data_IF_680343630286
#
_entry.id   IF_680343630286
#
_cell.length_a   1.000
_cell.length_b   1.000
_cell.length_c   1.000
_cell.angle_alpha   90.00
_cell.angle_beta   90.00
_cell.angle_gamma   90.00
#
_symmetry.space_group_name_H-M   'P 1'
#
loop_
_entity.id
_entity.type
_entity.pdbx_description
1 polymer ?
#
# COMPACT_ATOMS: atom_id res chain seq x y z
N UNK A 1 5.84 -19.71 -11.15
CA UNK A 1 5.57 -18.28 -10.78
C UNK A 1 3.74 -19.44 -11.01
N UNK A 2 3.28 -20.04 -11.25
CA UNK A 2 1.65 -20.80 -10.67
C UNK A 2 2.25 -21.59 -9.81
N UNK A 3 3.07 -22.73 -10.03
CA UNK A 3 3.72 -23.31 -8.59
C UNK A 3 3.97 -22.58 -7.51
N UNK A 4 4.56 -21.48 -7.28
CA UNK A 4 4.90 -20.49 -6.36
C UNK A 4 3.47 -20.21 -5.68
N UNK A 5 2.78 -19.49 -6.32
CA UNK A 5 1.49 -19.16 -6.04
C UNK A 5 0.50 -20.39 -5.42
N UNK A 6 0.63 -21.27 -6.17
CA UNK A 6 -0.18 -22.80 -5.66
C UNK A 6 0.55 -22.72 -3.97
N UNK A 7 1.81 -22.68 -3.93
CA UNK A 7 2.22 -22.97 -2.67
C UNK A 7 1.96 -21.81 -1.55
N UNK A 8 1.82 -20.70 -2.14
CA UNK A 8 1.81 -19.62 -0.86
C UNK A 8 0.33 -19.51 -0.49
N UNK A 9 -1.03 -19.86 -1.24
CA UNK A 9 -2.06 -20.13 -0.73
C UNK A 9 -2.03 -21.35 0.27
N UNK A 10 -1.89 -22.26 -0.40
CA UNK A 10 -1.94 -23.32 0.76
C UNK A 10 -1.04 -23.44 1.75
N UNK A 11 -0.68 -22.30 2.30
CA UNK A 11 0.89 -22.27 3.29
C UNK A 11 0.69 -20.69 3.72
N UNK A 12 -0.30 -19.69 3.81
CA UNK A 12 -0.64 -18.65 4.36
C UNK A 12 -0.28 -18.21 5.69
N UNK A 13 -0.94 -19.68 6.77
CA UNK A 13 -0.52 -19.47 8.08
C UNK A 13 0.85 -19.45 8.23
N UNK A 14 1.47 -20.49 7.95
CA UNK A 14 3.24 -20.27 7.74
C UNK A 14 3.86 -19.03 6.99
N UNK A 15 3.25 -18.37 6.03
CA UNK A 15 3.92 -17.39 5.23
C UNK A 15 3.46 -15.83 6.44
N UNK A 16 2.09 -15.84 6.77
CA UNK A 16 1.44 -14.65 7.42
C UNK A 16 1.88 -14.63 8.85
N UNK A 17 3.35 -14.70 9.42
CA UNK A 17 4.66 -14.25 10.70
C UNK A 17 4.56 -13.50 10.58
N UNK A 18 5.17 -12.60 11.71
CA UNK A 18 6.35 -11.28 12.29
C UNK A 18 7.81 -11.59 11.42
N UNK A 19 7.86 -12.52 10.72
CA UNK A 19 9.41 -12.73 10.36
C UNK A 19 9.27 -11.90 9.18
N UNK A 20 8.27 -12.03 8.07
CA UNK A 20 7.62 -11.37 6.63
C UNK A 20 7.36 -10.60 7.04
N UNK A 21 6.29 -9.77 8.47
CA UNK A 21 6.07 -8.83 8.38
C UNK A 21 6.82 -7.20 7.71
N UNK A 22 6.28 -6.85 6.92
CA UNK A 22 6.75 -5.60 5.36
C UNK A 22 6.57 -4.45 5.73
N UNK A 23 5.31 -4.44 6.43
CA UNK A 23 4.29 -3.03 6.99
C UNK A 23 2.89 -2.88 7.08
N UNK A 24 2.24 -2.25 7.70
CA UNK A 24 0.75 -2.16 8.02
C UNK A 24 0.07 -0.88 7.55
N UNK A 25 -0.68 -0.68 6.58
CA UNK A 25 -1.67 0.38 6.45
C UNK A 25 -3.27 0.61 7.01
N UNK A 26 -3.78 1.18 6.97
CA UNK A 26 -5.24 1.77 8.09
C UNK A 26 -6.01 0.27 7.62
N UNK A 27 -5.85 -0.29 6.45
CA UNK A 27 -7.03 -1.12 6.12
C UNK A 27 -6.33 -2.63 5.80
N UNK A 28 -5.00 -2.75 5.44
CA UNK A 28 -3.91 -3.73 5.11
C UNK A 28 -2.86 -3.94 5.93
N UNK A 29 -2.33 -5.24 5.95
CA UNK A 29 -1.46 -5.61 6.20
C UNK A 29 -0.04 -6.35 5.73
N UNK A 30 0.57 -5.96 5.47
CA UNK A 30 1.46 -6.27 4.36
C UNK A 30 2.86 -7.77 4.71
N UNK A 31 3.32 -8.76 4.16
CA UNK A 31 4.20 -9.26 4.17
C UNK A 31 4.88 -9.31 2.95
N UNK A 32 5.95 -9.96 3.05
CA UNK A 32 6.74 -10.12 1.89
C UNK A 32 7.44 -11.67 2.27
N UNK A 33 7.46 -12.72 0.91
CA UNK A 33 7.65 -13.59 1.10
C UNK A 33 8.24 -13.83 -0.35
N UNK A 34 9.29 -14.09 -0.60
CA UNK A 34 10.52 -14.14 -1.29
C UNK A 34 10.07 -13.23 -2.50
N UNK A 35 9.49 -13.14 -3.56
CA UNK A 35 9.38 -12.02 -4.91
C UNK A 35 7.76 -11.52 -5.05
N UNK A 36 7.46 -12.26 -3.88
CA UNK A 36 6.00 -11.60 -3.82
C UNK A 36 5.74 -10.72 -2.64
N UNK A 37 4.60 -10.36 -2.48
CA UNK A 37 3.68 -9.24 -1.61
C UNK A 37 2.19 -10.01 -1.08
N UNK A 38 2.20 -10.30 -0.26
CA UNK A 38 0.79 -10.65 0.19
C UNK A 38 0.58 -8.86 1.00
N UNK A 39 -0.83 -8.76 0.37
CA UNK A 39 -1.46 -8.08 1.20
C UNK A 39 -3.02 -8.28 2.06
N UNK A 40 -2.38 -8.85 3.18
CA UNK A 40 -3.71 -9.31 4.24
C UNK A 40 -4.97 -8.09 4.70
N UNK A 41 -6.21 -8.08 4.73
CA UNK A 41 -6.83 -7.09 4.43
C UNK A 41 -7.80 -7.36 6.06
N UNK A 42 -7.28 -5.61 6.67
CA UNK A 42 -8.06 -5.93 8.05
C UNK A 42 -8.75 -5.18 7.95
N UNK A 43 -9.66 -4.43 6.77
CA UNK A 43 -11.01 -4.01 6.78
C UNK A 43 -11.45 -4.15 5.30
N UNK A 44 -12.59 -4.32 5.03
CA UNK A 44 -13.59 -4.63 3.03
C UNK A 44 -12.89 -3.59 2.74
N UNK A 45 -12.11 -1.99 3.31
CA UNK A 45 -12.00 -1.25 2.10
C UNK A 45 -10.41 -1.68 1.45
N UNK A 46 -9.49 -2.46 2.30
CA UNK A 46 -8.68 -3.17 1.55
C UNK A 46 -8.84 -4.18 0.35
N UNK A 47 -10.01 -4.92 0.63
CA UNK A 47 -10.56 -5.79 -0.70
C UNK A 47 -11.06 -4.65 -1.72
N UNK A 48 -11.59 -3.74 -1.64
CA UNK A 48 -11.94 -2.61 -2.39
C UNK A 48 -11.25 -2.02 -3.41
N UNK A 49 -10.01 -1.72 -2.12
CA UNK A 49 -8.99 -1.27 -2.87
C UNK A 49 -8.06 -2.01 -4.01
N UNK A 50 -8.16 -3.71 -3.62
CA UNK A 50 -7.74 -4.63 -4.74
C UNK A 50 -8.47 -4.55 -5.48
N UNK A 51 -9.88 -4.66 -5.56
CA UNK A 51 -10.50 -4.55 -6.95
C UNK A 51 -10.58 -3.29 -7.88
N UNK A 52 -10.25 -2.21 -7.66
CA UNK A 52 -9.73 -0.87 -8.01
C UNK A 52 -7.90 -1.07 -9.25
N UNK A 53 -7.24 -1.93 -7.56
CA UNK A 53 -5.77 -2.30 -8.47
C UNK A 53 -6.30 -3.33 -9.67
N UNK A 54 -6.98 -3.91 -9.95
CA UNK A 54 -7.03 -4.60 -11.08
C UNK A 54 -7.83 -4.21 -12.18
N UNK A 55 -8.99 -3.32 -12.08
CA UNK A 55 -9.70 -3.19 -12.68
C UNK A 55 -8.66 -1.75 -13.66
N UNK A 56 -8.37 -1.11 -12.69
CA UNK A 56 -6.95 -0.17 -12.88
C UNK A 56 -6.33 -0.40 -13.67
N UNK A 57 -5.19 -1.59 -13.57
CA UNK A 57 -4.27 -1.88 -14.39
C UNK A 57 -4.96 -3.02 -15.66
N UNK A 58 -6.16 -3.38 -16.04
CA UNK A 58 -6.99 -3.33 -16.77
C UNK A 58 -7.01 -2.36 -17.85
N UNK A 59 -7.22 -1.68 -17.71
CA UNK A 59 -7.16 0.10 -18.47
C UNK A 59 -5.87 0.46 -18.87
N UNK A 60 -5.07 0.29 -17.84
CA UNK A 60 -3.91 0.72 -18.04
C UNK A 60 -2.62 -0.10 -18.98
N UNK A 61 -3.29 -1.52 -19.22
CA UNK A 61 -2.98 -2.34 -20.07
C UNK A 61 -3.16 -2.36 -21.62
N UNK A 62 -4.46 -1.88 -21.76
CA UNK A 62 -5.51 -1.49 -22.56
C UNK A 62 -4.71 -0.02 -23.38
N UNK A 63 -3.88 0.13 -22.84
CA UNK A 63 -3.14 1.60 -23.00
C UNK A 63 -1.84 1.19 -23.55
N UNK A 64 -1.26 0.42 -23.28
CA UNK A 64 0.04 -0.15 -23.02
C UNK A 64 1.36 0.77 -21.92
N UNK A 65 0.08 0.55 -20.82
CA UNK A 65 0.80 1.61 -19.18
C UNK A 65 1.00 0.50 -18.39
N UNK A 66 0.28 -0.39 -18.60
CA UNK A 66 0.74 -1.36 -17.22
C UNK A 66 1.90 -1.95 -16.91
N UNK A 67 2.77 -1.93 -17.61
CA UNK A 67 4.74 -2.17 -17.24
C UNK A 67 4.78 -1.04 -15.55
N UNK A 68 4.28 0.01 -15.40
CA UNK A 68 4.69 0.96 -14.61
C UNK A 68 3.49 0.88 -13.53
N UNK A 69 2.50 -0.26 -13.34
CA UNK A 69 2.24 -0.53 -11.89
C UNK A 69 2.26 -1.72 -11.74
N UNK A 70 2.17 -2.41 -10.40
CA UNK A 70 2.29 -3.63 -10.13
C UNK A 70 0.69 -4.22 -10.32
N UNK A 71 1.03 -5.55 -10.95
CA UNK A 71 -0.48 -6.30 -11.24
C UNK A 71 -0.77 -7.10 -10.08
N UNK A 72 -2.37 -7.44 -10.01
CA UNK A 72 -2.94 -8.71 -9.31
C UNK A 72 -2.21 -9.58 -9.54
N UNK A 73 -1.75 -10.26 -8.77
CA UNK A 73 -1.53 -11.90 -9.70
C UNK A 73 -2.71 -12.92 -9.09
N UNK A 74 -3.20 -12.58 -7.78
CA UNK A 74 -4.48 -12.94 -7.19
C UNK A 74 -4.96 -12.51 -6.23
N UNK A 75 -6.44 -12.76 -5.89
CA UNK A 75 -6.61 -11.91 -4.61
C UNK A 75 -7.96 -12.35 -4.36
N UNK A 76 -8.63 -12.53 -3.37
CA UNK A 76 -9.63 -13.06 -2.42
C UNK A 76 -10.42 -11.66 -1.78
N UNK A 77 -11.35 -12.47 -1.14
CA UNK A 77 -11.89 -11.99 -0.04
C UNK A 77 -11.18 -11.27 1.24
N UNK A 78 -9.85 -12.14 1.40
CA UNK A 78 -8.75 -11.99 2.72
C UNK A 78 -7.70 -11.41 2.31
N UNK A 79 -7.20 -11.78 1.33
CA UNK A 79 -6.31 -11.15 1.12
C UNK A 79 -5.62 -10.84 -0.44
N UNK A 80 -4.79 -10.10 -1.15
CA UNK A 80 -4.35 -9.96 -2.59
C UNK A 80 -2.59 -10.07 -2.50
N UNK A 81 -2.27 -10.56 -3.27
CA UNK A 81 -0.78 -11.53 -4.02
C UNK A 81 -0.27 -10.46 -4.72
N UNK A 82 0.73 -9.86 -5.01
CA UNK A 82 1.64 -8.78 -5.89
C UNK A 82 2.56 -9.31 -6.61
N UNK A 83 3.99 -8.88 -7.25
CA UNK A 83 4.80 -8.91 -7.08
C UNK A 83 5.66 -8.18 -6.34
N UNK A 84 6.93 -8.31 -5.30
CA UNK A 84 7.46 -7.67 -4.69
C UNK A 84 8.71 -6.77 -5.93
N UNK A 85 8.67 -5.37 -5.28
CA UNK A 85 9.31 -4.03 -5.62
C UNK A 85 9.86 -3.59 -4.72
N UNK A 86 11.09 -2.86 -5.02
CA UNK A 86 12.15 -2.93 -4.08
C UNK A 86 11.53 -1.46 -3.46
N UNK A 87 11.40 -1.50 -2.48
CA UNK A 87 10.56 -0.40 -1.47
C UNK A 87 11.56 0.71 -1.77
N UNK A 88 11.64 2.02 -2.00
CA UNK A 88 11.53 3.30 -1.38
C UNK A 88 12.36 3.53 0.07
N UNK A 89 13.89 3.76 0.01
CA UNK A 89 14.39 4.27 1.09
C UNK A 89 13.53 5.22 1.95
N UNK A 90 13.51 4.83 3.50
CA UNK A 90 12.20 5.69 3.72
C UNK A 90 13.40 6.59 4.56
N UNK A 91 12.71 8.08 4.58
CA UNK A 91 13.65 9.11 5.50
C UNK A 91 13.36 8.91 6.98
N UNK A 92 13.66 8.91 7.66
CA UNK A 92 13.57 9.01 9.67
C UNK A 92 12.50 7.74 9.69
N UNK A 93 12.88 6.83 9.15
CA UNK A 93 11.87 5.99 9.09
C UNK A 93 10.48 6.04 8.64
N UNK A 94 10.06 6.86 7.96
CA UNK A 94 8.94 7.32 7.59
C UNK A 94 9.17 7.32 5.43
N UNK A 95 7.19 6.92 5.06
CA UNK A 95 7.81 7.85 3.80
C UNK A 95 7.67 8.93 3.93
N UNK A 96 7.55 9.82 2.75
CA UNK A 96 7.63 10.98 2.23
C UNK A 96 6.86 11.46 0.99
N UNK A 97 6.65 12.84 0.67
CA UNK A 97 5.70 13.37 -0.29
C UNK A 97 6.76 13.43 -1.36
N UNK A 98 6.77 12.97 -2.32
CA UNK A 98 7.55 12.90 -3.54
C UNK A 98 7.34 13.80 -4.50
N UNK A 99 8.04 14.58 -4.72
CA UNK A 99 8.14 15.63 -5.57
C UNK A 99 7.97 14.93 -7.30
N UNK A 100 6.78 14.39 -7.92
CA UNK A 100 7.05 13.79 -8.88
C UNK A 100 7.69 14.47 -10.32
N UNK A 101 7.54 16.23 -10.21
CA UNK A 101 8.09 16.60 -11.18
C UNK A 101 9.55 16.46 -11.29
N UNK A 102 10.52 16.62 -10.12
CA UNK A 102 11.76 16.83 -9.90
C UNK A 102 12.51 15.49 -9.44
N UNK A 103 11.44 14.06 -9.92
CA UNK A 103 11.85 13.15 -9.84
C UNK A 103 12.72 12.03 -10.57
N UNK A 104 14.00 11.92 -10.72
CA UNK A 104 14.70 11.50 -11.53
C UNK A 104 14.31 9.86 -12.19
N UNK A 105 13.88 9.03 -11.33
CA UNK A 105 12.97 8.09 -11.77
C UNK A 105 11.89 7.44 -12.21
N UNK A 106 11.19 8.99 -12.41
CA UNK A 106 9.87 8.82 -12.92
C UNK A 106 9.99 8.28 -14.54
N UNK A 107 9.44 7.74 -15.21
CA UNK A 107 9.19 7.55 -16.43
C UNK A 107 8.32 8.29 -17.17
N UNK A 108 8.01 8.81 -18.35
CA UNK A 108 7.08 9.63 -18.92
C UNK A 108 6.01 8.66 -19.33
N UNK A 109 5.99 7.32 -19.21
CA UNK A 109 4.76 6.30 -19.57
C UNK A 109 4.34 5.95 -18.06
N UNK A 110 5.05 6.50 -16.62
CA UNK A 110 4.58 6.70 -15.50
C UNK A 110 3.94 7.85 -15.44
N UNK A 111 4.53 8.53 -15.75
CA UNK A 111 3.69 10.14 -15.45
C UNK A 111 1.99 10.05 -16.93
N UNK A 112 2.09 9.16 -17.59
CA UNK A 112 0.87 9.16 -18.61
C UNK A 112 0.33 8.15 -17.83
N UNK A 113 0.06 6.97 -16.87
CA UNK A 113 -0.16 6.59 -16.07
C UNK A 113 -0.83 6.83 -14.98
N UNK A 114 -0.10 7.78 -14.36
CA UNK A 114 -0.66 8.75 -13.17
C UNK A 114 -1.85 9.73 -13.59
N UNK A 115 -1.55 10.28 -14.98
CA UNK A 115 -2.55 11.33 -15.20
C UNK A 115 -3.73 10.22 -15.82
N UNK A 116 -3.92 9.36 -16.36
CA UNK A 116 -5.21 8.41 -16.50
C UNK A 116 -5.61 7.97 -15.56
N UNK A 117 -4.68 7.28 -13.97
CA UNK A 117 -5.59 7.13 -13.14
C UNK A 117 -6.01 8.30 -12.25
N UNK A 118 -5.43 9.46 -12.32
CA UNK A 118 -6.30 10.67 -11.31
C UNK A 118 -7.80 11.53 -12.44
N UNK A 119 -6.78 11.07 -13.96
CA UNK A 119 -8.27 12.17 -14.38
C UNK A 119 -9.18 11.31 -14.85
N UNK A 120 -9.18 9.93 -15.38
CA UNK A 120 -10.54 9.15 -15.61
C UNK A 120 -10.56 8.33 -14.89
N UNK A 121 -9.66 7.87 -13.84
CA UNK A 121 -10.05 6.14 -12.97
C UNK A 121 -10.53 7.15 -11.35
N UNK A 122 -10.57 8.17 -11.34
CA UNK A 122 -10.77 8.95 -9.74
C UNK A 122 -9.45 8.43 -8.59
N UNK A 123 -8.65 8.02 -9.12
CA UNK A 123 -7.60 7.28 -8.30
C UNK A 123 -6.98 8.49 -7.64
N UNK A 124 -6.46 8.17 -6.36
CA UNK A 124 -6.02 9.12 -5.28
C UNK A 124 -4.51 8.93 -4.39
N UNK A 125 -3.72 9.62 -4.07
CA UNK A 125 -2.54 8.87 -3.20
C UNK A 125 -1.14 8.99 -3.93
N UNK A 126 -1.05 9.27 -4.94
CA UNK A 126 0.00 9.07 -5.50
C UNK A 126 1.59 9.83 -5.40
N UNK A 127 1.46 10.46 -4.54
CA UNK A 127 2.49 11.22 -3.93
C UNK A 127 3.11 10.44 -2.71
N UNK A 128 2.52 9.68 -2.19
CA UNK A 128 3.05 9.03 -1.00
C UNK A 128 4.52 8.03 -1.27
N UNK A 129 5.75 8.14 -1.10
CA UNK A 129 6.79 7.31 -1.36
C UNK A 129 6.76 5.97 -1.02
N UNK A 130 5.74 5.53 -0.27
CA UNK A 130 4.88 4.50 0.23
C UNK A 130 4.67 3.88 -0.44
N UNK A 131 3.70 4.09 -1.57
CA UNK A 131 2.88 4.03 -2.88
C UNK A 131 3.79 3.13 -4.00
N UNK A 132 5.57 3.36 -3.97
CA UNK A 132 5.80 3.10 -5.17
C UNK A 132 6.85 1.57 -4.95
N UNK A 133 7.22 1.34 -5.51
CA UNK A 133 9.00 0.83 -5.58
C UNK A 133 10.20 0.69 -6.69
N UNK A 134 10.93 0.20 -6.90
CA UNK A 134 11.65 -0.09 -7.89
C UNK A 134 11.60 -0.78 -9.08
N UNK A 135 11.56 -1.58 -10.04
CA UNK A 135 11.88 -2.63 -11.19
C UNK A 135 13.53 -2.71 -10.80
N UNK A 136 14.11 -3.56 -11.86
CA UNK A 136 15.43 -4.07 -11.77
C UNK A 136 16.62 -2.75 -12.44
N UNK A 137 15.30 -1.82 -13.04
CA UNK A 137 16.03 -0.88 -13.85
C UNK A 137 16.34 0.25 -12.58
N UNK A 138 15.89 0.67 -11.82
CA UNK A 138 15.66 1.88 -10.91
C UNK A 138 14.72 2.54 -11.13
N UNK A 139 13.68 2.27 -12.00
CA UNK A 139 12.55 3.02 -12.41
C UNK A 139 11.47 2.96 -11.66
N UNK A 140 10.26 3.90 -11.03
CA UNK A 140 9.28 3.78 -10.19
C UNK A 140 8.65 3.00 -10.78
N UNK A 141 7.54 1.97 -9.57
CA UNK A 141 6.46 1.12 -9.75
C UNK A 141 5.48 1.24 -9.32
N UNK A 142 4.27 2.25 -9.58
CA UNK A 142 3.35 2.10 -8.72
C UNK A 142 2.94 1.03 -7.81
N UNK A 143 3.03 0.53 -6.65
CA UNK A 143 2.69 -0.54 -6.06
C UNK A 143 1.30 -0.49 -5.23
N UNK A 144 0.78 0.71 -4.97
CA UNK A 144 -0.37 0.23 -4.65
C UNK A 144 -1.42 1.93 -4.66
N UNK A 145 -2.66 1.30 -5.74
CA UNK A 145 -3.28 2.30 -6.58
C UNK A 145 -4.79 2.40 -6.60
N UNK A 146 -5.30 1.50 -5.52
CA UNK A 146 -6.24 1.49 -5.50
C UNK A 146 -7.27 2.10 -4.68
N UNK A 147 -6.56 3.04 -3.92
CA UNK A 147 -7.36 4.06 -3.87
C UNK A 147 -8.24 5.24 -4.36
N UNK A 148 -9.36 5.25 -4.61
CA UNK A 148 -10.18 6.15 -5.23
C UNK A 148 -10.48 7.36 -4.06
N UNK A 149 -10.84 8.62 -4.86
CA UNK A 149 -11.15 10.08 -4.10
C UNK A 149 -12.39 10.00 -3.32
N UNK A 150 -13.44 9.29 -4.01
CA UNK A 150 -14.61 8.84 -3.58
C UNK A 150 -14.74 7.90 -2.50
N UNK A 151 -13.78 6.30 -2.64
CA UNK A 151 -13.88 5.62 -1.61
C UNK A 151 -13.12 6.55 -0.17
N UNK A 152 -12.20 6.99 -0.40
CA UNK A 152 -11.62 7.72 1.06
C UNK A 152 -12.18 8.98 1.25
N UNK A 153 -13.20 9.83 0.48
CA UNK A 153 -14.02 10.63 1.14
C UNK A 153 -15.08 10.05 1.33
N UNK A 154 -15.50 9.12 0.91
CA UNK A 154 -16.78 8.13 1.72
C UNK A 154 -17.12 7.36 2.58
N UNK A 155 -16.26 6.54 2.45
CA UNK A 155 -15.84 5.27 3.12
C UNK A 155 -14.67 5.77 4.32
N UNK A 156 -13.33 5.87 3.79
CA UNK A 156 -12.34 5.72 4.78
C UNK A 156 -12.43 6.75 5.79
N UNK A 157 -12.42 8.26 5.20
CA UNK A 157 -12.75 9.50 6.33
C UNK A 157 -13.72 9.35 7.67
N UNK A 158 -14.83 9.05 7.10
CA UNK A 158 -15.97 8.87 8.21
C UNK A 158 -15.71 7.99 9.12
N UNK A 159 -14.88 6.35 8.44
CA UNK A 159 -14.60 5.63 9.53
C UNK A 159 -13.46 5.59 10.55
N UNK A 160 -12.31 6.95 9.97
CA UNK A 160 -11.12 7.01 10.83
C UNK A 160 -11.47 8.18 11.70
N UNK A 161 -12.43 8.97 11.09
CA UNK A 161 -12.75 10.17 12.50
C UNK A 161 -13.60 9.04 13.49
N UNK A 162 -14.49 8.40 13.23
CA UNK A 162 -15.23 7.34 14.13
C UNK A 162 -14.50 6.41 14.91
N UNK A 163 -12.62 6.66 14.80
CA UNK A 163 -12.15 5.16 15.20
C UNK A 163 -12.17 4.02 15.29
N UNK A 164 -12.56 3.88 13.82
CA UNK A 164 -13.03 2.52 13.21
C UNK A 164 -11.52 1.86 12.81
N UNK A 165 -11.26 3.08 11.75
CA UNK A 165 -9.84 3.44 11.27
C UNK A 165 -9.17 3.99 11.66
N UNK A 166 -7.34 3.35 11.76
CA UNK A 166 -6.50 4.00 12.33
C UNK A 166 -6.33 4.94 11.50
N UNK A 167 -5.94 6.44 11.83
CA UNK A 167 -5.11 7.22 10.77
C UNK A 167 -3.70 7.18 11.53
N UNK A 168 -2.64 7.68 10.86
CA UNK A 168 -1.28 6.95 10.52
C UNK A 168 -0.76 8.59 10.84
N UNK A 169 -0.34 8.59 11.74
CA UNK A 169 1.30 9.83 12.19
C UNK A 169 1.93 9.54 12.48
N UNK A 170 3.26 10.29 12.08
CA UNK A 170 4.60 10.16 12.64
C UNK A 170 4.95 10.73 13.81
N UNK A 171 5.42 10.36 14.70
CA UNK A 171 4.95 10.77 16.45
C UNK A 171 6.35 10.31 17.06
N UNK A 172 6.60 10.36 18.44
CA UNK A 172 7.77 9.60 18.41
C UNK A 172 6.68 8.54 19.77
N UNK A 173 7.30 6.97 19.60
CA UNK A 173 6.77 6.53 20.50
C UNK A 173 6.59 6.73 22.14
N UNK A 174 5.70 6.64 23.00
CA UNK A 174 5.07 7.01 24.24
C UNK A 174 6.68 5.79 25.12
N UNK A 175 6.56 4.76 24.40
CA UNK A 175 7.51 3.45 25.26
C UNK A 175 8.90 3.18 24.72
N UNK A 176 9.07 3.33 23.52
CA UNK A 176 10.52 3.04 23.02
C UNK A 176 11.26 4.88 22.66
N UNK A 177 10.44 5.81 22.52
CA UNK A 177 11.02 6.98 22.38
C UNK A 177 11.70 7.17 20.94
N UNK A 178 11.59 6.28 19.86
CA UNK A 178 11.47 6.79 18.75
C UNK A 178 10.63 7.28 18.42
N UNK A 179 10.82 8.21 17.05
CA UNK A 179 10.00 8.37 16.43
C UNK A 179 9.36 7.50 15.18
N UNK A 180 8.17 6.88 14.47
CA UNK A 180 7.77 5.90 13.82
C UNK A 180 5.98 6.18 13.59
N UNK A 181 5.68 5.61 12.78
CA UNK A 181 4.24 5.54 12.14
C UNK A 181 3.67 5.14 13.61
N UNK A 182 2.49 5.88 14.32
CA UNK A 182 1.87 5.58 15.23
C UNK A 182 0.32 5.60 14.69
N UNK A 183 -0.15 4.66 14.53
CA UNK A 183 -2.02 4.49 14.20
C UNK A 183 -2.89 5.01 15.69
N UNK A 184 -3.68 5.63 15.03
CA UNK A 184 -4.54 6.71 16.26
C UNK A 184 -6.03 6.36 15.67
N UNK A 185 -6.98 6.32 16.79
CA UNK A 185 -8.32 5.62 16.18
C UNK A 185 -9.15 6.56 16.76
N UNK A 186 -9.33 7.66 16.20
CA UNK A 186 -10.22 8.38 16.55
C UNK A 186 -9.39 9.77 16.94
N UNK A 187 -10.22 11.34 17.49
CA UNK A 187 -9.56 12.07 18.31
C UNK A 187 -9.03 11.64 19.38
N UNK A 188 -10.02 10.75 20.37
CA UNK A 188 -9.53 10.58 21.88
C UNK A 188 -8.55 9.45 22.35
N UNK A 189 -8.38 8.94 21.12
CA UNK A 189 -7.45 7.75 21.29
C UNK A 189 -5.73 8.64 22.02
N UNK A 190 -5.81 8.18 23.17
CA UNK A 190 -3.97 8.72 24.25
C UNK A 190 -3.23 7.84 23.87
N UNK A 191 -3.71 6.82 23.02
CA UNK A 191 -2.24 5.54 22.93
C UNK A 191 -1.28 6.44 22.07
N UNK A 192 0.28 6.45 22.45
CA UNK A 192 0.71 6.65 21.01
C UNK A 192 1.83 5.46 21.04
N UNK A 193 1.84 4.68 21.58
CA UNK A 193 2.63 3.20 21.09
C UNK A 193 2.63 3.55 20.06
N UNK A 194 3.86 2.67 19.19
CA UNK A 194 3.98 2.51 18.01
C UNK A 194 3.90 0.71 17.53
N UNK A 195 3.22 -0.05 16.99
CA UNK A 195 3.15 -0.96 16.66
C UNK A 195 4.22 -2.36 17.48
N UNK A 196 5.35 -1.97 17.34
CA UNK A 196 6.22 -2.78 18.01
C UNK A 196 6.41 -2.81 19.43
N UNK A 197 5.27 -1.60 20.11
CA UNK A 197 5.33 -1.47 21.52
C UNK A 197 4.40 -2.23 21.97
N UNK A 198 3.22 -2.88 21.12
CA UNK A 198 2.11 -3.50 21.54
C UNK A 198 0.49 -2.67 21.04
N UNK A 199 0.90 -2.04 19.79
CA UNK A 199 -0.39 -0.72 19.60
C UNK A 199 -0.76 -2.18 18.58
N UNK A 200 -2.13 -2.13 18.43
CA UNK A 200 -3.20 -3.25 17.46
C UNK A 200 -3.68 -2.29 16.32
#
# INVERSE_FOLDING_TARGET
MEDELHYILAHLDKILIDKNYAGIGSTRKVYKYKQFVIKEYLHEIGYFQTKNEDAFYKKLQAKGLASHVAPILYFNKDITIQPFYTQLPLINNSSYELNLQAEPRLTADLEKALHVLDKELDGFDFRDSGNYGLDDEGHLILIDYGMTKRLYERNWVPLAEAGILPQISFEICQSCGIEKEIRTYGMEDADRRCVGCGKE
#
